data_IF_529753611543
#
_entry.id   IF_529753611543
#
_cell.length_a   1.000
_cell.length_b   1.000
_cell.length_c   1.000
_cell.angle_alpha   90.00
_cell.angle_beta   90.00
_cell.angle_gamma   90.00
#
_symmetry.space_group_name_H-M   'P 1'
#
loop_
_entity.id
_entity.type
_entity.pdbx_description
1 polymer ?
#
# COMPACT_ATOMS: atom_id res chain seq x y z
N UNK A 1 38.43 13.46 39.17
CA UNK A 1 37.61 13.71 37.83
C UNK A 1 36.67 12.98 37.78
N UNK A 2 35.47 12.82 37.97
CA UNK A 2 34.22 11.83 37.63
C UNK A 2 34.07 11.72 36.43
N UNK A 3 34.07 10.47 35.98
CA UNK A 3 33.54 10.23 34.27
C UNK A 3 31.94 10.46 34.43
N UNK A 4 31.19 10.88 33.51
CA UNK A 4 29.94 10.97 33.46
C UNK A 4 29.70 10.14 32.52
N UNK A 5 28.98 9.67 32.09
CA UNK A 5 28.65 8.53 30.86
C UNK A 5 27.07 9.40 30.53
N UNK A 6 26.76 9.85 28.73
CA UNK A 6 25.61 10.17 28.73
C UNK A 6 25.44 9.35 27.60
N UNK A 7 23.67 8.68 27.62
CA UNK A 7 23.03 7.62 26.99
C UNK A 7 21.88 8.23 26.64
N UNK A 8 21.15 7.00 25.78
CA UNK A 8 19.52 7.54 25.49
C UNK A 8 18.70 7.82 26.77
N UNK A 9 19.15 7.47 27.75
CA UNK A 9 18.29 7.70 29.64
C UNK A 9 19.14 8.78 29.86
N UNK A 10 19.90 9.86 29.58
CA UNK A 10 20.36 11.37 29.81
C UNK A 10 22.10 10.75 30.50
N UNK A 11 22.44 11.19 31.81
CA UNK A 11 23.72 11.02 32.29
C UNK A 11 23.36 10.35 33.60
N UNK A 12 24.07 9.19 33.79
CA UNK A 12 23.66 7.95 33.82
C UNK A 12 25.18 7.27 34.79
N UNK A 13 25.83 6.31 35.98
CA UNK A 13 26.28 6.09 36.58
C UNK A 13 27.19 4.74 35.27
N UNK A 14 26.85 4.42 35.15
CA UNK A 14 27.10 2.69 34.95
C UNK A 14 26.55 2.65 33.11
N UNK A 15 27.44 2.13 32.23
CA UNK A 15 27.21 1.79 31.28
C UNK A 15 26.33 0.76 30.74
N UNK A 16 25.00 0.56 30.44
CA UNK A 16 24.27 0.35 29.80
C UNK A 16 24.30 0.04 27.88
N UNK A 17 24.56 -1.33 27.31
CA UNK A 17 25.30 -1.19 25.55
C UNK A 17 23.36 -0.83 25.15
N UNK A 18 22.48 -1.45 26.15
CA UNK A 18 21.04 -1.20 25.32
C UNK A 18 20.67 0.03 25.22
N UNK A 19 21.22 1.17 25.58
CA UNK A 19 20.79 2.69 25.92
C UNK A 19 21.74 3.28 25.37
N UNK A 20 23.09 2.84 24.47
CA UNK A 20 24.13 3.65 23.79
C UNK A 20 23.01 4.17 22.52
N UNK A 21 23.71 5.14 22.35
CA UNK A 21 23.34 5.91 21.09
C UNK A 21 23.87 5.66 19.74
N UNK A 22 23.29 4.90 19.02
CA UNK A 22 23.96 3.97 17.38
C UNK A 22 24.16 5.46 16.14
N UNK A 23 25.34 5.51 16.18
CA UNK A 23 25.92 6.22 15.13
C UNK A 23 26.08 5.24 13.52
N UNK A 24 24.98 5.36 12.70
CA UNK A 24 25.44 5.06 11.33
C UNK A 24 25.77 5.85 10.35
N UNK A 25 27.77 5.85 10.13
CA UNK A 25 28.15 7.05 9.09
C UNK A 25 27.50 6.96 7.96
N UNK A 26 27.23 7.65 7.30
CA UNK A 26 26.63 7.95 5.56
C UNK A 26 24.71 7.96 6.00
N UNK A 27 24.54 7.54 7.03
CA UNK A 27 23.09 7.07 7.15
C UNK A 27 22.58 8.39 6.55
N UNK A 28 21.34 9.18 5.93
CA UNK A 28 20.60 9.97 5.53
C UNK A 28 19.25 9.38 4.93
N UNK A 29 18.12 10.84 5.48
CA UNK A 29 17.38 10.94 5.12
C UNK A 29 16.76 11.92 4.35
N UNK A 30 15.83 11.91 3.35
CA UNK A 30 15.87 13.31 2.67
C UNK A 30 15.76 14.19 3.31
N UNK A 31 16.43 15.42 2.78
CA UNK A 31 16.18 16.56 3.72
C UNK A 31 14.69 17.05 3.86
N UNK A 32 13.99 17.00 2.97
CA UNK A 32 12.80 17.48 2.60
C UNK A 32 11.86 16.71 3.60
N UNK A 33 11.97 15.61 3.95
CA UNK A 33 10.75 14.67 5.06
C UNK A 33 11.20 14.93 6.61
N UNK A 34 12.22 16.04 6.71
CA UNK A 34 12.55 15.92 8.25
C UNK A 34 11.73 17.21 8.71
N UNK A 35 10.72 17.05 9.57
CA UNK A 35 9.94 17.66 10.18
C UNK A 35 8.97 18.13 9.31
N UNK A 36 8.46 17.52 8.18
CA UNK A 36 7.47 17.39 7.32
C UNK A 36 6.41 17.21 7.82
N UNK A 37 4.62 17.54 7.45
CA UNK A 37 3.64 17.83 7.43
C UNK A 37 3.16 16.78 6.67
N UNK A 38 2.93 15.37 7.22
CA UNK A 38 2.52 14.50 6.31
C UNK A 38 0.57 14.03 6.69
N UNK A 39 -0.10 14.53 5.65
CA UNK A 39 -1.69 13.86 5.75
C UNK A 39 -1.91 12.69 4.81
N UNK A 40 -2.46 12.02 5.32
CA UNK A 40 -2.74 10.70 4.51
C UNK A 40 -3.70 10.63 4.51
N UNK A 41 -3.71 10.10 3.01
CA UNK A 41 -5.78 10.68 2.55
C UNK A 41 -5.83 8.92 1.65
N UNK A 42 -7.34 8.70 2.36
CA UNK A 42 -7.74 7.66 1.65
C UNK A 42 -9.08 8.32 0.78
N UNK A 43 -8.49 7.75 -0.07
CA UNK A 43 -8.66 8.83 -1.57
C UNK A 43 -10.19 8.40 -1.77
N UNK A 44 -10.92 7.24 -1.38
CA UNK A 44 -12.79 6.48 -1.67
C UNK A 44 -13.20 7.50 -0.55
N UNK A 45 -12.54 7.83 0.33
CA UNK A 45 -13.16 8.98 1.20
C UNK A 45 -13.01 10.17 1.36
N UNK A 46 -12.34 11.03 0.73
CA UNK A 46 -11.62 12.24 1.21
C UNK A 46 -13.07 13.70 -0.24
N UNK A 47 -12.84 13.26 -1.40
CA UNK A 47 -13.51 13.85 -2.05
C UNK A 47 -14.06 13.27 -3.32
N UNK A 48 -15.31 13.53 -3.58
CA UNK A 48 -15.35 13.12 -5.41
C UNK A 48 -15.71 14.09 -6.40
N UNK A 49 -14.10 14.15 -7.13
CA UNK A 49 -13.80 15.27 -7.81
C UNK A 49 -14.95 14.89 -9.06
N UNK A 50 -14.76 14.13 -9.71
CA UNK A 50 -15.05 13.24 -10.92
C UNK A 50 -16.05 12.00 -11.07
N UNK A 51 -17.95 12.45 -10.86
CA UNK A 51 -18.87 11.08 -10.93
C UNK A 51 -18.46 10.48 -11.91
N UNK A 52 -18.08 10.58 -13.05
CA UNK A 52 -18.16 9.97 -14.36
C UNK A 52 -17.48 8.33 -14.07
N UNK A 53 -16.15 8.07 -13.04
CA UNK A 53 -15.56 7.08 -12.38
C UNK A 53 -16.48 6.60 -11.72
N UNK A 54 -17.28 7.11 -10.77
CA UNK A 54 -17.57 5.92 -9.56
C UNK A 54 -17.86 4.78 -10.14
N UNK A 55 -17.39 3.66 -8.96
CA UNK A 55 -18.52 2.59 -8.44
C UNK A 55 -19.66 2.45 -8.49
N UNK A 56 -20.30 1.63 -9.54
CA UNK A 56 -22.08 2.16 -9.24
C UNK A 56 -22.60 0.47 -8.55
N UNK A 57 -23.41 0.09 -8.29
CA UNK A 57 -24.39 -0.93 -7.72
C UNK A 57 -24.18 -1.93 -8.69
N UNK A 58 -23.48 -2.83 -8.18
CA UNK A 58 -23.80 -4.52 -8.46
C UNK A 58 -22.80 -4.30 -9.76
N UNK A 59 -21.96 -3.33 -9.71
CA UNK A 59 -20.62 -3.25 -11.01
C UNK A 59 -19.36 -4.61 -10.83
N UNK A 60 -19.73 -5.03 -9.76
CA UNK A 60 -19.05 -6.71 -9.31
C UNK A 60 -18.75 -6.82 -8.02
N UNK A 61 -18.58 -8.07 -7.53
CA UNK A 61 -18.85 -9.07 -6.66
C UNK A 61 -17.11 -8.73 -5.84
N UNK A 62 -17.19 -8.38 -4.24
CA UNK A 62 -16.22 -8.38 -3.84
C UNK A 62 -16.19 -9.15 -2.25
N UNK A 63 -15.43 -10.19 -1.78
CA UNK A 63 -15.99 -11.39 -0.54
C UNK A 63 -16.96 -11.44 -0.84
N UNK A 64 -17.82 -12.31 -1.84
CA UNK A 64 -19.34 -13.11 -2.04
C UNK A 64 -20.19 -12.11 -2.36
N UNK A 65 -20.18 -10.79 -2.26
CA UNK A 65 -20.80 -9.82 -2.17
C UNK A 65 -21.33 -8.74 -3.00
N UNK A 66 -22.30 -7.93 -3.28
CA UNK A 66 -21.75 -7.16 -4.81
C UNK A 66 -21.97 -5.81 -4.08
N UNK A 67 -21.28 -4.99 -4.73
CA UNK A 67 -20.74 -3.66 -4.49
C UNK A 67 -21.68 -2.79 -4.67
N UNK A 68 -21.05 -1.50 -3.35
CA UNK A 68 -22.63 -0.67 -3.46
C UNK A 68 -21.52 0.61 -3.65
N UNK A 69 -22.72 1.32 -4.29
CA UNK A 69 -22.29 2.98 -4.53
C UNK A 69 -22.83 4.08 -3.25
N UNK A 70 -22.06 4.59 -2.34
CA UNK A 70 -22.79 4.94 -1.51
C UNK A 70 -22.97 6.78 -2.16
N UNK A 71 -24.68 6.90 -2.09
CA UNK A 71 -25.37 8.11 -2.53
C UNK A 71 -25.09 9.57 -1.59
N UNK A 72 -24.93 9.12 -0.48
CA UNK A 72 -24.91 9.76 0.83
C UNK A 72 -23.80 9.93 1.24
N UNK A 73 -22.79 11.36 1.20
CA UNK A 73 -21.33 11.02 1.56
C UNK A 73 -21.28 11.27 3.33
N UNK A 74 -22.56 11.20 4.22
CA UNK A 74 -22.74 11.67 5.69
C UNK A 74 -23.05 10.17 6.34
N UNK A 75 -23.41 8.76 5.57
CA UNK A 75 -23.43 8.00 5.58
C UNK A 75 -22.12 7.50 6.29
N UNK A 76 -22.69 6.52 7.58
CA UNK A 76 -21.17 6.00 8.25
C UNK A 76 -21.06 4.91 8.12
N UNK A 77 -20.28 4.60 7.34
CA UNK A 77 -19.16 3.23 6.80
C UNK A 77 -20.30 2.12 7.93
N UNK A 78 -20.30 0.98 7.01
CA UNK A 78 -20.81 -0.71 7.56
C UNK A 78 -19.72 -1.24 8.48
N UNK A 79 -20.14 -2.11 8.70
CA UNK A 79 -19.21 -2.81 9.61
C UNK A 79 -18.36 -4.06 8.53
N UNK A 80 -18.55 -3.92 7.56
CA UNK A 80 -17.84 -4.81 6.53
C UNK A 80 -18.20 -3.30 5.24
N UNK A 81 -17.64 -1.97 5.66
CA UNK A 81 -17.56 -1.47 4.34
C UNK A 81 -16.72 -1.08 3.21
N UNK A 82 -15.99 -2.29 3.32
CA UNK A 82 -14.49 -2.87 2.21
C UNK A 82 -15.57 -2.45 0.79
N UNK A 83 -16.56 -2.83 0.42
CA UNK A 83 -17.46 -3.04 -1.01
C UNK A 83 -18.53 -1.75 -1.06
N UNK A 84 -18.53 -0.90 -0.03
CA UNK A 84 -19.47 0.57 -0.28
C UNK A 84 -18.22 1.81 -0.52
N UNK A 85 -18.57 2.11 -1.73
CA UNK A 85 -17.65 3.31 -2.59
C UNK A 85 -18.57 4.87 -2.21
N UNK A 86 -17.65 5.49 -1.89
CA UNK A 86 -17.77 6.88 -1.53
C UNK A 86 -17.79 8.00 -2.95
N UNK A 87 -16.78 7.06 -3.60
CA UNK A 87 -16.17 7.66 -4.69
C UNK A 87 -15.53 9.06 -4.87
N UNK A 88 -14.73 9.06 -3.78
CA UNK A 88 -13.49 9.94 -3.87
C UNK A 88 -12.86 9.51 -4.73
N UNK A 89 -11.44 10.42 -5.26
CA UNK A 89 -10.86 10.48 -6.48
C UNK A 89 -9.59 11.10 -6.56
N UNK A 90 -8.85 11.30 -7.26
CA UNK A 90 -8.00 11.96 -7.52
C UNK A 90 -7.61 13.38 -7.99
N UNK A 91 -9.14 13.30 -8.76
CA UNK A 91 -9.63 14.54 -9.29
C UNK A 91 -9.67 15.79 -8.21
N UNK A 92 -10.63 14.97 -7.20
CA UNK A 92 -11.49 15.13 -5.77
C UNK A 92 -10.07 15.57 -4.86
N UNK A 93 -9.06 14.88 -4.42
CA UNK A 93 -8.01 15.23 -4.13
C UNK A 93 -7.00 16.21 -4.96
N UNK A 94 -7.15 16.99 -6.44
CA UNK A 94 -6.63 18.08 -7.10
C UNK A 94 -7.40 18.96 -6.19
N UNK A 95 -8.70 19.02 -6.35
CA UNK A 95 -9.79 20.17 -6.21
C UNK A 95 -9.79 20.55 -4.45
N UNK A 96 -8.74 19.68 -3.72
CA UNK A 96 -8.63 19.98 -2.47
C UNK A 96 -7.10 20.56 -2.04
N UNK A 97 -6.18 21.13 -2.97
CA UNK A 97 -5.09 20.93 -2.76
C UNK A 97 -4.57 22.15 -2.27
N UNK A 98 -5.85 23.50 -2.86
CA UNK A 98 -5.57 24.63 -1.86
C UNK A 98 -6.00 24.46 -0.51
N UNK A 99 -6.84 23.91 -0.09
CA UNK A 99 -7.26 22.87 1.23
C UNK A 99 -6.04 22.80 2.14
N UNK A 100 -5.73 21.91 1.60
CA UNK A 100 -4.12 21.32 1.69
C UNK A 100 -3.09 21.63 2.16
N UNK A 101 -3.14 22.74 1.04
CA UNK A 101 -1.73 23.87 1.54
C UNK A 101 -2.14 24.68 2.51
N UNK A 102 -3.10 25.29 2.62
CA UNK A 102 -3.48 26.40 3.52
C UNK A 102 -3.86 25.66 5.13
N UNK A 103 -3.76 24.44 5.02
CA UNK A 103 -3.74 23.40 6.59
C UNK A 103 -2.47 23.24 6.90
N UNK A 104 -1.42 23.59 5.84
CA UNK A 104 -0.13 23.51 5.90
C UNK A 104 0.83 22.17 5.67
N UNK A 105 0.11 21.37 4.85
CA UNK A 105 0.40 19.87 4.38
C UNK A 105 1.79 20.38 3.19
N UNK A 106 2.33 19.12 3.72
CA UNK A 106 4.02 19.57 3.08
C UNK A 106 4.30 18.11 2.08
N UNK A 107 3.29 17.29 2.46
CA UNK A 107 3.16 15.88 2.06
C UNK A 107 2.03 15.30 2.17
N UNK A 108 1.51 14.69 0.38
CA UNK A 108 0.67 14.11 0.69
C UNK A 108 0.77 12.65 0.62
N UNK A 109 0.57 11.68 1.48
CA UNK A 109 0.27 10.30 1.82
C UNK A 109 -0.41 9.50 1.34
N UNK A 110 -1.18 9.13 -0.28
CA UNK A 110 -1.96 8.27 -0.68
C UNK A 110 -1.76 6.77 0.02
N UNK A 111 -3.52 6.58 0.62
CA UNK A 111 -3.76 5.05 0.46
C UNK A 111 -3.28 4.65 -0.68
N UNK A 112 -3.20 2.86 -1.12
CA UNK A 112 -3.37 2.64 -1.92
C UNK A 112 -4.15 3.08 -3.28
N UNK A 113 -3.67 3.09 -4.35
CA UNK A 113 -4.18 3.65 -5.76
C UNK A 113 -4.18 2.99 -7.14
N UNK A 114 -3.63 1.80 -7.14
CA UNK A 114 -3.37 1.01 -8.08
C UNK A 114 -4.70 0.00 -8.21
N UNK A 115 -4.93 -0.33 -9.43
CA UNK A 115 -6.38 -1.24 -9.75
C UNK A 115 -6.21 -1.90 -8.63
N UNK A 116 -7.51 -2.25 -8.12
CA UNK A 116 -7.47 -3.22 -7.16
C UNK A 116 -9.29 -2.80 -6.73
N UNK A 117 -9.81 -4.08 -6.56
CA UNK A 117 -11.08 -4.53 -6.15
C UNK A 117 -12.36 -3.38 -5.05
N UNK A 118 -11.23 -3.43 -4.37
CA UNK A 118 -11.80 -2.87 -2.37
C UNK A 118 -11.44 -1.36 -2.57
N UNK A 119 -12.63 -0.56 -1.70
CA UNK A 119 -12.37 0.75 -1.60
C UNK A 119 -10.93 0.87 -0.64
N UNK A 120 -10.49 0.34 -0.34
CA UNK A 120 -9.02 0.50 0.60
C UNK A 120 -7.87 0.59 -0.26
N UNK A 121 -8.18 -0.52 -1.21
CA UNK A 121 -6.95 -1.04 -2.34
C UNK A 121 -5.73 -2.04 -1.39
N UNK A 122 -5.85 -2.16 -0.59
CA UNK A 122 -4.28 -2.85 -0.26
C UNK A 122 -4.81 -4.38 -1.33
N UNK A 123 -5.22 -4.69 -1.68
CA UNK A 123 -5.67 -6.06 -2.53
C UNK A 123 -5.31 -5.62 -3.89
N UNK A 124 -4.04 -5.00 -4.29
CA UNK A 124 -3.60 -4.83 -5.61
C UNK A 124 -3.92 -5.66 -6.84
N UNK A 125 -4.47 -5.38 -7.45
CA UNK A 125 -4.67 -6.28 -9.08
C UNK A 125 -3.92 -6.26 -10.07
N UNK A 126 -3.17 -4.70 -10.23
CA UNK A 126 -2.53 -4.65 -11.24
C UNK A 126 -1.39 -2.97 -10.20
N UNK A 127 -0.26 -3.67 -10.24
CA UNK A 127 0.90 -2.53 -10.01
C UNK A 127 1.35 -1.54 -10.98
N UNK A 128 0.58 -1.63 -12.20
CA UNK A 128 1.40 -0.96 -13.24
C UNK A 128 0.58 0.45 -13.67
N UNK A 129 -0.45 -0.15 -13.59
CA UNK A 129 -1.58 1.20 -13.66
C UNK A 129 -2.20 2.03 -11.92
N UNK A 130 -2.71 3.11 -12.37
CA UNK A 130 -3.16 3.84 -11.19
C UNK A 130 -5.18 3.32 -11.46
N UNK A 131 -5.67 2.93 -10.63
CA UNK A 131 -6.76 2.76 -10.84
C UNK A 131 -8.02 3.43 -11.45
N UNK A 132 -8.61 3.30 -12.53
CA UNK A 132 -9.33 4.40 -13.46
C UNK A 132 -10.53 4.75 -12.24
N UNK A 133 -11.10 4.25 -11.74
CA UNK A 133 -12.12 4.73 -10.61
C UNK A 133 -11.85 5.73 -9.98
N UNK A 134 -10.37 5.99 -9.64
CA UNK A 134 -9.50 7.04 -8.87
C UNK A 134 -8.90 7.63 -9.75
N UNK A 135 -8.73 7.48 -11.51
CA UNK A 135 -8.47 8.19 -12.61
C UNK A 135 -9.15 8.98 -13.40
N UNK A 136 -9.21 7.77 -14.67
CA UNK A 136 -9.85 8.79 -15.64
C UNK A 136 -10.12 6.99 -16.27
N UNK A 137 -11.94 7.43 -16.60
CA UNK A 137 -12.33 6.25 -17.50
C UNK A 137 -12.87 7.35 -19.16
N UNK A 138 -11.87 6.87 -20.12
CA UNK A 138 -12.49 7.14 -21.81
C UNK A 138 -13.20 6.41 -22.18
N UNK A 139 -13.15 5.23 -22.00
CA UNK A 139 -13.86 4.12 -22.15
C UNK A 139 -14.53 3.35 -21.42
N UNK A 140 -16.37 4.15 -21.69
CA UNK A 140 -17.03 2.71 -20.49
C UNK A 140 -18.57 2.19 -21.41
N UNK A 141 -18.46 1.03 -20.93
CA UNK A 141 -19.78 0.36 -21.32
C UNK A 141 -19.85 -1.30 -20.69
N UNK A 142 -21.06 -2.02 -21.20
CA UNK A 142 -20.94 -3.24 -20.26
C UNK A 142 -21.82 -3.41 -19.34
N UNK A 143 -21.98 -4.24 -19.04
CA UNK A 143 -23.45 -4.29 -17.86
C UNK A 143 -22.79 -4.74 -16.59
N UNK A 144 -23.49 -4.07 -15.35
CA UNK A 144 -23.46 -4.81 -13.97
C UNK A 144 -23.91 -6.18 -14.17
N UNK A 145 -23.62 -6.38 -12.54
CA UNK A 145 -23.91 -8.06 -12.57
C UNK A 145 -25.54 -7.99 -11.98
N UNK A 146 -26.31 -8.94 -12.43
CA UNK A 146 -27.91 -9.46 -12.32
C UNK A 146 -27.71 -10.17 -10.72
N UNK A 147 -28.51 -9.49 -9.51
CA UNK A 147 -28.70 -9.43 -8.67
C UNK A 147 -28.19 -10.81 -8.01
N UNK A 148 -28.54 -12.00 -8.73
CA UNK A 148 -28.25 -12.90 -8.24
C UNK A 148 -27.21 -13.83 -8.65
N UNK A 149 -26.22 -13.23 -10.03
CA UNK A 149 -24.89 -13.23 -10.37
C UNK A 149 -23.37 -13.04 -9.25
N UNK A 150 -22.62 -13.93 -8.89
CA UNK A 150 -21.71 -13.61 -8.26
C UNK A 150 -20.37 -14.04 -8.93
N UNK A 151 -20.60 -14.22 -10.26
CA UNK A 151 -19.26 -14.38 -11.20
C UNK A 151 -18.52 -13.19 -12.00
N UNK A 152 -17.60 -12.78 -11.01
CA UNK A 152 -17.09 -11.91 -11.59
C UNK A 152 -16.37 -11.77 -13.19
N UNK A 153 -16.32 -12.80 -13.91
CA UNK A 153 -16.31 -12.94 -15.32
C UNK A 153 -17.17 -12.53 -16.44
N UNK A 154 -18.65 -12.48 -14.92
CA UNK A 154 -19.30 -12.06 -16.50
C UNK A 154 -19.45 -10.17 -16.01
N UNK A 155 -18.83 -9.28 -15.21
CA UNK A 155 -18.97 -8.26 -14.75
C UNK A 155 -18.22 -7.17 -16.00
N UNK A 156 -19.17 -7.19 -16.84
CA UNK A 156 -18.46 -6.97 -17.92
C UNK A 156 -18.52 -5.17 -18.12
N UNK A 157 -19.10 -4.93 -17.23
CA UNK A 157 -18.44 -3.12 -16.87
C UNK A 157 -17.21 -3.13 -16.23
N UNK A 158 -17.34 -3.47 -15.35
CA UNK A 158 -16.09 -3.41 -14.15
C UNK A 158 -14.63 -3.85 -15.50
N UNK A 159 -14.61 -5.36 -15.83
CA UNK A 159 -13.63 -5.58 -16.90
C UNK A 159 -13.77 -4.38 -17.60
N UNK A 160 -14.11 -3.57 -18.59
CA UNK A 160 -14.15 -2.85 -19.63
C UNK A 160 -13.66 -1.86 -19.12
N UNK A 161 -13.80 -1.24 -17.68
CA UNK A 161 -13.18 -0.37 -17.50
C UNK A 161 -11.49 -0.56 -16.70
N UNK A 162 -11.57 -1.70 -16.05
CA UNK A 162 -10.08 -1.87 -15.28
C UNK A 162 -8.92 -2.75 -16.08
N UNK A 163 -9.34 -3.16 -17.24
CA UNK A 163 -8.95 -4.02 -18.24
C UNK A 163 -8.37 -2.95 -18.83
N UNK A 164 -9.26 -1.88 -19.58
CA UNK A 164 -9.27 -1.76 -21.44
C UNK A 164 -7.71 -0.60 -20.88
N UNK A 165 -7.06 -1.15 -21.88
CA UNK A 165 -5.39 -0.15 -21.77
C UNK A 165 -5.81 1.38 -22.12
N UNK A 166 -6.70 1.45 -22.69
CA UNK A 166 -6.85 3.07 -22.86
C UNK A 166 -7.24 3.71 -21.37
N UNK A 167 -7.82 3.25 -20.98
CA UNK A 167 -8.41 4.07 -19.39
C UNK A 167 -7.36 3.92 -18.32
N UNK A 168 -6.50 2.77 -18.75
CA UNK A 168 -5.34 2.56 -17.63
C UNK A 168 -4.15 3.27 -18.19
N UNK A 169 -4.29 3.75 -19.17
CA UNK A 169 -3.08 4.83 -19.71
C UNK A 169 -3.64 6.20 -19.54
N UNK A 170 -4.65 6.33 -20.05
CA UNK A 170 -5.08 7.85 -19.35
C UNK A 170 -4.97 8.06 -18.03
N UNK A 171 -5.28 7.05 -17.04
CA UNK A 171 -5.66 6.97 -15.89
C UNK A 171 -3.88 7.27 -15.28
N UNK A 172 -2.97 6.70 -15.82
CA UNK A 172 -1.43 6.83 -15.40
C UNK A 172 -1.16 8.53 -16.55
N UNK A 173 -1.76 8.95 -17.10
CA UNK A 173 -1.71 10.06 -17.44
C UNK A 173 -1.62 11.43 -16.53
N UNK A 174 -2.85 10.82 -16.03
CA UNK A 174 -3.72 11.74 -15.47
C UNK A 174 -3.08 11.96 -14.17
N UNK A 175 -2.58 10.92 -13.56
CA UNK A 175 -1.94 10.81 -12.23
C UNK A 175 -0.41 11.55 -12.18
N UNK A 176 0.50 11.76 -13.68
CA UNK A 176 1.11 12.22 -13.69
C UNK A 176 1.12 13.53 -13.35
N UNK A 177 0.19 14.01 -14.13
CA UNK A 177 -0.49 15.89 -14.16
C UNK A 177 -0.51 16.41 -12.66
N UNK A 178 -1.35 15.23 -11.82
CA UNK A 178 -1.45 15.03 -10.82
C UNK A 178 -0.65 15.63 -10.01
N UNK A 179 1.05 14.90 -9.58
CA UNK A 179 1.92 14.73 -8.82
C UNK A 179 2.39 16.32 -9.15
N UNK A 180 2.42 16.74 -10.91
CA UNK A 180 3.49 17.94 -11.17
C UNK A 180 2.21 19.37 -11.03
N UNK A 181 1.04 18.86 -10.58
CA UNK A 181 0.26 20.30 -10.22
C UNK A 181 0.84 20.10 -8.57
N UNK A 182 1.14 19.42 -8.20
CA UNK A 182 1.50 19.01 -6.42
C UNK A 182 2.52 19.55 -6.34
N UNK A 183 3.90 19.20 -7.35
CA UNK A 183 4.65 19.48 -6.66
C UNK A 183 5.05 21.15 -7.13
N UNK A 184 4.09 21.91 -8.15
CA UNK A 184 3.81 23.06 -8.26
C UNK A 184 3.96 24.03 -7.24
N UNK A 185 2.80 23.57 -6.43
CA UNK A 185 1.98 23.76 -4.85
C UNK A 185 3.62 23.67 -4.02
N UNK A 186 4.59 23.28 -4.04
CA UNK A 186 5.88 22.89 -3.27
C UNK A 186 5.27 21.73 -2.15
N UNK A 187 4.29 20.77 -2.91
CA UNK A 187 4.15 20.03 -1.96
C UNK A 187 4.56 18.50 -2.38
N UNK A 188 4.69 17.45 -1.77
CA UNK A 188 4.94 16.07 -2.39
C UNK A 188 3.86 15.09 -2.29
N UNK A 189 4.46 13.97 -3.13
CA UNK A 189 3.35 13.26 -3.02
C UNK A 189 4.44 11.81 -2.91
N UNK A 190 3.83 10.54 -2.01
CA UNK A 190 3.81 9.42 -1.73
C UNK A 190 3.10 8.26 -1.72
N UNK A 191 3.52 7.22 -2.01
CA UNK A 191 2.32 6.06 -2.67
C UNK A 191 2.96 5.26 -1.56
N UNK A 192 1.67 4.26 -1.47
CA UNK A 192 1.90 2.89 -0.88
C UNK A 192 1.94 1.73 -1.14
N UNK A 193 3.19 1.36 -0.95
CA UNK A 193 3.44 0.25 -1.81
C UNK A 193 3.28 -1.30 -1.31
N UNK A 194 1.97 -2.12 -1.51
CA UNK A 194 1.68 -3.18 -0.53
C UNK A 194 2.55 -4.47 -1.95
N UNK A 195 3.49 -4.76 -1.13
CA UNK A 195 4.63 -5.88 -1.87
C UNK A 195 4.74 -7.26 -1.03
N UNK A 196 4.14 -7.29 -0.10
CA UNK A 196 4.06 -8.67 0.93
C UNK A 196 2.91 -9.17 -0.04
N UNK A 197 1.76 -9.16 -0.52
CA UNK A 197 0.74 -9.72 -1.11
C UNK A 197 -0.09 -8.58 -2.34
N UNK A 198 -0.81 -9.86 -2.88
CA UNK A 198 -1.56 -8.76 -4.19
C UNK A 198 -2.90 -8.67 -3.79
N UNK A 199 -4.02 -9.02 -4.87
CA UNK A 199 -5.36 -9.37 -4.47
C UNK A 199 -5.73 -10.83 -5.08
N UNK A 200 -6.77 -11.24 -4.90
CA UNK A 200 -7.41 -12.74 -5.68
C UNK A 200 -7.37 -11.89 -7.36
N UNK A 201 -7.74 -10.85 -7.21
CA UNK A 201 -8.18 -10.27 -8.69
C UNK A 201 -6.89 -9.76 -9.43
N UNK A 202 -5.65 -10.29 -8.87
CA UNK A 202 -4.68 -9.51 -9.80
C UNK A 202 -4.15 -10.65 -10.59
N UNK A 203 -3.32 -9.94 -11.68
CA UNK A 203 -3.36 -10.26 -13.23
C UNK A 203 -2.91 -11.68 -13.54
N UNK A 204 -2.07 -12.13 -12.33
CA UNK A 204 -0.64 -13.25 -12.55
C UNK A 204 -1.83 -14.17 -11.76
N UNK A 205 -2.59 -14.35 -10.86
CA UNK A 205 -3.45 -14.95 -10.23
C UNK A 205 -4.57 -15.47 -10.91
N UNK A 206 -5.30 -14.58 -11.13
CA UNK A 206 -6.40 -14.36 -12.17
C UNK A 206 -7.69 -14.97 -11.51
N UNK A 207 -7.97 -14.97 -10.16
CA UNK A 207 -8.87 -15.55 -9.53
C UNK A 207 -10.35 -15.55 -9.74
N UNK A 208 -10.36 -14.22 -10.02
CA UNK A 208 -11.93 -13.62 -10.60
C UNK A 208 -11.96 -13.81 -12.17
N UNK A 209 -11.12 -14.41 -13.25
CA UNK A 209 -11.78 -14.82 -14.10
C UNK A 209 -11.59 -13.52 -14.74
N UNK A 210 -11.48 -11.96 -14.81
CA UNK A 210 -11.25 -10.66 -15.46
C UNK A 210 -10.47 -10.83 -16.64
N UNK A 211 -9.46 -11.75 -16.32
CA UNK A 211 -8.42 -11.21 -17.71
C UNK A 211 -8.21 -12.65 -18.42
N UNK A 212 -9.15 -13.63 -18.26
CA UNK A 212 -9.51 -14.96 -18.70
C UNK A 212 -9.43 -14.93 -20.21
N UNK A 213 -10.78 -13.93 -20.76
CA UNK A 213 -11.29 -13.88 -22.38
C UNK A 213 -9.97 -12.57 -23.18
N UNK A 214 -9.28 -11.95 -22.54
CA UNK A 214 -8.59 -11.01 -23.11
C UNK A 214 -7.12 -11.71 -23.51
N UNK A 215 -7.18 -12.13 -24.93
CA UNK A 215 -5.97 -12.96 -25.42
C UNK A 215 -4.27 -11.88 -25.54
N UNK A 216 -4.55 -10.88 -24.99
CA UNK A 216 -3.47 -9.62 -24.73
C UNK A 216 -2.44 -9.97 -22.90
N UNK A 217 -3.43 -11.20 -22.64
CA UNK A 217 -2.76 -11.53 -20.85
C UNK A 217 -2.52 -12.54 -21.05
N UNK A 218 -1.31 -12.97 -20.54
CA UNK A 218 -1.13 -14.97 -19.93
C UNK A 218 -2.33 -15.05 -19.05
N UNK A 219 -2.76 -16.61 -19.22
CA UNK A 219 -3.11 -17.20 -18.10
C UNK A 219 -2.90 -16.92 -16.95
N UNK A 220 -3.33 -16.69 -16.15
CA UNK A 220 -3.28 -16.29 -14.41
C UNK A 220 -3.13 -18.10 -13.77
N UNK A 221 -1.79 -17.67 -12.92
CA UNK A 221 -1.61 -19.08 -11.88
C UNK A 221 -2.96 -20.07 -11.44
N UNK A 222 -3.49 -19.24 -10.83
CA UNK A 222 -5.28 -20.27 -10.40
C UNK A 222 -5.78 -20.97 -11.32
N UNK A 223 -5.52 -20.70 -12.79
CA UNK A 223 -6.69 -21.25 -13.86
C UNK A 223 -5.75 -22.75 -14.39
N UNK A 224 -4.70 -22.33 -14.59
CA UNK A 224 -3.18 -23.25 -15.19
C UNK A 224 -2.66 -23.47 -14.11
N UNK A 225 -1.57 -25.02 -14.29
CA UNK A 225 -0.36 -25.29 -13.52
C UNK A 225 0.56 -24.13 -14.21
N UNK A 226 1.16 -24.69 -15.74
CA UNK A 226 1.69 -23.71 -16.40
C UNK A 226 1.84 -22.42 -16.79
N UNK A 227 1.00 -21.83 -16.01
CA UNK A 227 1.29 -20.27 -16.08
C UNK A 227 2.45 -19.91 -16.11
N UNK A 228 2.63 -18.87 -16.82
CA UNK A 228 4.12 -17.87 -16.58
C UNK A 228 4.17 -17.67 -15.22
N UNK A 229 3.24 -17.56 -14.72
CA UNK A 229 3.06 -16.83 -13.22
C UNK A 229 3.53 -18.14 -12.25
N UNK A 230 3.17 -18.69 -12.21
CA UNK A 230 3.06 -20.59 -11.23
C UNK A 230 3.90 -19.81 -10.00
N UNK A 231 5.16 -19.35 -10.50
CA UNK A 231 6.24 -19.08 -9.28
C UNK A 231 5.85 -18.10 -8.54
N UNK A 232 5.35 -17.11 -8.81
CA UNK A 232 5.08 -16.13 -7.93
C UNK A 232 4.34 -16.11 -6.89
N UNK A 233 3.68 -16.97 -7.00
CA UNK A 233 2.80 -17.83 -5.75
C UNK A 233 3.44 -19.18 -5.36
N UNK A 234 3.06 -19.63 -3.81
CA UNK A 234 3.38 -21.14 -3.52
C UNK A 234 1.84 -22.14 -3.44
N UNK A 235 1.91 -22.47 -4.10
CA UNK A 235 0.93 -23.63 -3.98
C UNK A 235 1.49 -24.92 -2.99
N UNK A 236 0.28 -25.09 -2.29
CA UNK A 236 0.89 -26.09 -1.78
C UNK A 236 0.47 -27.63 -2.71
N UNK A 237 1.15 -28.71 -2.27
CA UNK A 237 1.13 -29.87 -2.64
C UNK A 237 -0.01 -30.71 -3.01
N UNK A 238 -1.24 -30.25 -2.04
CA UNK A 238 -2.89 -31.18 -2.30
C UNK A 238 -3.52 -29.85 -3.00
N UNK A 239 -2.94 -29.32 -3.61
CA UNK A 239 -3.70 -28.30 -4.22
C UNK A 239 -4.26 -29.12 -5.84
N UNK A 240 -5.16 -28.72 -6.83
CA UNK A 240 -5.33 -29.53 -8.32
C UNK A 240 -5.72 -27.89 -9.14
N UNK A 241 -5.53 -27.96 -10.20
CA UNK A 241 -5.94 -27.40 -11.16
C UNK A 241 -6.80 -27.84 -12.48
N UNK A 242 -8.00 -27.14 -13.06
CA UNK A 242 -7.73 -25.98 -13.00
C UNK A 242 -8.54 -25.30 -11.74
N UNK A 243 -8.72 -23.79 -11.47
CA UNK A 243 -8.79 -23.45 -10.15
C UNK A 243 -8.47 -23.84 -8.85
N UNK A 244 -6.72 -23.59 -8.84
CA UNK A 244 -6.59 -24.22 -7.53
C UNK A 244 -6.05 -22.86 -6.50
N UNK A 245 -7.27 -23.28 -5.24
CA UNK A 245 -7.36 -22.08 -4.44
C UNK A 245 -6.28 -22.53 -3.29
N UNK A 246 -5.45 -23.89 -3.60
CA UNK A 246 -4.45 -23.91 -2.35
C UNK A 246 -3.17 -23.43 -2.53
N UNK A 247 -3.12 -21.63 -2.55
CA UNK A 247 -1.63 -21.15 -2.88
C UNK A 247 -1.59 -20.70 -0.60
N UNK A 248 -0.34 -20.33 -0.70
CA UNK A 248 -0.07 -19.33 0.49
C UNK A 248 -0.44 -17.84 0.47
N UNK A 249 -1.28 -17.41 1.77
CA UNK A 249 -1.73 -16.18 1.47
C UNK A 249 -1.16 -15.34 2.92
N UNK A 250 -2.00 -13.99 3.25
CA UNK A 250 -1.01 -12.96 4.05
C UNK A 250 -2.29 -13.50 5.49
N UNK A 251 -1.74 -13.94 6.16
CA UNK A 251 -2.44 -14.60 7.69
C UNK A 251 -3.54 -15.68 6.86
N UNK A 252 -3.77 -16.14 6.12
CA UNK A 252 -4.94 -17.30 6.17
C UNK A 252 -6.20 -16.96 5.09
N UNK A 253 -5.78 -15.34 4.80
CA UNK A 253 -7.26 -14.38 3.93
C UNK A 253 -6.76 -14.96 2.43
N UNK A 254 -7.92 -15.67 1.76
CA UNK A 254 -7.15 -15.96 0.58
C UNK A 254 -7.81 -14.98 -0.42
N UNK A 255 -8.22 -13.83 -0.38
CA UNK A 255 -8.16 -12.72 -0.79
C UNK A 255 -6.83 -12.01 -1.09
N UNK A 256 -5.95 -12.40 -0.50
CA UNK A 256 -4.60 -11.64 -0.06
C UNK A 256 -3.23 -12.52 -0.29
N UNK A 257 -3.67 -12.97 -1.47
CA UNK A 257 -2.40 -14.09 -1.77
C UNK A 257 -0.77 -13.85 -1.84
N UNK A 258 -0.23 -14.36 -0.66
CA UNK A 258 1.17 -13.89 -0.52
C UNK A 258 1.95 -14.14 -1.61
N UNK A 259 2.90 -12.73 -2.04
CA UNK A 259 4.14 -13.29 -3.04
C UNK A 259 5.44 -14.19 -2.79
N UNK A 260 5.50 -14.77 -3.50
CA UNK A 260 6.46 -16.05 -3.26
C UNK A 260 7.83 -15.48 -4.46
N UNK A 261 8.79 -14.32 -3.38
CA UNK A 261 9.71 -13.45 -3.97
C UNK A 261 10.81 -15.08 -3.79
N UNK A 262 11.02 -15.45 -2.76
CA UNK A 262 11.98 -16.22 -3.05
C UNK A 262 12.10 -18.16 -3.76
N UNK A 263 10.79 -17.84 -4.38
CA UNK A 263 10.66 -18.80 -5.50
C UNK A 263 10.82 -18.13 -6.82
N UNK A 264 11.11 -16.64 -6.94
CA UNK A 264 10.92 -16.52 -8.17
C UNK A 264 11.42 -14.76 -8.33
N UNK A 265 12.85 -15.19 -8.89
CA UNK A 265 13.70 -14.08 -9.06
C UNK A 265 12.92 -13.16 -9.85
N UNK A 266 12.06 -13.48 -10.92
CA UNK A 266 11.42 -12.41 -12.03
C UNK A 266 11.01 -11.53 -11.28
N UNK A 267 9.84 -12.48 -10.63
CA UNK A 267 8.63 -11.58 -9.97
C UNK A 267 9.58 -10.56 -8.75
N UNK A 268 10.70 -10.35 -7.92
CA UNK A 268 11.47 -9.86 -7.24
C UNK A 268 12.07 -8.50 -8.31
N UNK A 269 12.41 -8.92 -9.72
CA UNK A 269 13.26 -7.98 -10.38
C UNK A 269 11.84 -7.23 -11.09
N UNK A 270 10.52 -7.41 -11.45
CA UNK A 270 9.26 -7.16 -11.65
C UNK A 270 9.05 -5.72 -10.48
N UNK A 271 9.05 -5.95 -9.35
CA UNK A 271 8.03 -5.47 -8.42
C UNK A 271 9.99 -4.21 -8.13
N UNK A 272 10.59 -4.55 -8.04
CA UNK A 272 12.06 -3.53 -7.97
C UNK A 272 11.55 -3.01 -9.75
N UNK A 273 11.16 -3.01 -10.45
CA UNK A 273 10.70 -2.36 -11.64
C UNK A 273 9.98 -1.16 -11.27
N UNK A 274 8.69 -1.90 -10.75
CA UNK A 274 7.74 -1.00 -10.52
C UNK A 274 8.00 -0.06 -9.54
N UNK A 275 8.77 -0.30 -8.30
CA UNK A 275 9.40 0.66 -7.57
C UNK A 275 10.22 2.05 -8.18
N UNK A 276 11.02 1.25 -8.88
CA UNK A 276 11.61 2.75 -9.95
C UNK A 276 10.60 3.49 -11.18
N UNK A 277 9.76 2.28 -11.73
CA UNK A 277 8.92 3.55 -12.11
C UNK A 277 8.23 4.47 -12.00
N UNK A 278 7.73 4.33 -10.59
CA UNK A 278 6.70 5.48 -9.98
C UNK A 278 7.33 6.58 -9.51
N UNK A 279 9.07 6.56 -8.73
CA UNK A 279 9.70 7.70 -8.32
C UNK A 279 10.13 8.08 -9.76
N UNK A 280 10.41 7.56 -10.73
CA UNK A 280 11.18 8.04 -11.85
C UNK A 280 10.21 9.14 -12.86
N UNK A 281 10.44 9.65 -13.62
CA UNK A 281 10.07 10.39 -15.33
C UNK A 281 9.10 9.41 -15.38
N UNK A 282 7.54 9.40 -15.84
CA UNK A 282 6.87 10.70 -15.91
C UNK A 282 6.18 11.12 -14.32
N UNK A 283 5.88 10.18 -13.85
CA UNK A 283 5.71 9.73 -12.26
C UNK A 283 6.24 11.06 -11.29
N UNK A 284 7.05 10.68 -11.24
CA UNK A 284 8.10 11.23 -10.15
C UNK A 284 7.66 11.75 -8.48
N UNK A 285 7.29 10.45 -8.03
CA UNK A 285 6.61 10.69 -6.67
C UNK A 285 8.16 10.46 -5.65
N UNK A 286 7.44 11.27 -4.76
CA UNK A 286 8.83 11.92 -3.85
C UNK A 286 8.76 10.70 -2.69
N UNK A 287 8.63 9.34 -2.72
CA UNK A 287 8.87 8.23 -2.20
C UNK A 287 7.49 7.21 -2.29
N UNK A 288 7.79 6.33 -0.91
CA UNK A 288 6.84 5.04 -0.91
C UNK A 288 6.93 4.88 0.72
N UNK A 289 5.67 4.67 1.07
CA UNK A 289 5.54 3.77 2.18
C UNK A 289 5.09 2.69 1.41
N UNK A 290 5.85 1.81 2.52
CA UNK A 290 5.52 0.26 2.30
C UNK A 290 4.65 -0.71 3.35
N UNK A 291 3.64 -1.13 2.93
CA UNK A 291 2.68 -1.41 3.81
C UNK A 291 3.23 -3.04 4.31
N UNK A 292 3.16 -3.40 6.00
CA UNK A 292 3.32 -4.64 6.17
C UNK A 292 5.18 -4.75 6.16
N UNK A 293 6.17 -3.87 6.00
CA UNK A 293 6.87 -3.86 5.42
C UNK A 293 8.04 -5.33 5.67
N UNK A 294 8.32 -5.51 6.89
CA UNK A 294 8.98 -6.73 7.94
C UNK A 294 8.09 -8.05 7.52
N UNK A 295 7.08 -8.30 7.06
CA UNK A 295 6.10 -9.31 6.52
C UNK A 295 6.38 -10.02 5.46
N UNK A 296 7.00 -9.12 4.44
CA UNK A 296 7.29 -9.39 3.31
C UNK A 296 8.67 -10.60 2.88
N UNK A 297 8.18 -11.57 2.12
CA UNK A 297 9.07 -12.65 2.24
C UNK A 297 9.03 -14.02 3.09
N UNK A 298 9.49 -15.00 3.62
CA UNK A 298 9.10 -16.18 3.82
C UNK A 298 10.22 -16.44 5.29
N UNK A 299 11.07 -15.65 4.82
CA UNK A 299 12.39 -15.90 5.96
C UNK A 299 12.86 -14.20 6.16
N UNK A 300 13.20 -13.98 7.28
CA UNK A 300 13.81 -12.69 8.24
C UNK A 300 15.00 -12.64 6.53
N UNK A 301 16.12 -13.37 6.74
CA UNK A 301 17.11 -13.08 5.93
C UNK A 301 16.81 -12.55 4.29
N UNK A 302 15.65 -13.28 4.28
CA UNK A 302 15.18 -12.93 2.36
C UNK A 302 14.37 -11.17 2.66
N UNK A 303 13.85 -10.77 3.93
CA UNK A 303 13.01 -9.46 3.61
C UNK A 303 14.15 -8.60 3.63
N UNK A 304 15.57 -8.83 4.68
CA UNK A 304 16.45 -7.50 4.48
C UNK A 304 17.12 -7.67 3.52
N UNK A 305 17.39 -8.30 2.77
CA UNK A 305 18.34 -8.17 1.15
C UNK A 305 17.18 -8.35 0.37
N UNK A 306 15.57 -8.10 0.49
CA UNK A 306 14.95 -7.57 -0.72
C UNK A 306 14.89 -5.90 -0.52
N UNK A 307 14.91 -5.52 0.75
CA UNK A 307 15.14 -4.52 0.91
C UNK A 307 15.77 -3.24 0.84
N UNK A 308 17.46 -4.68 0.61
CA UNK A 308 18.64 -3.29 -0.04
C UNK A 308 18.58 -3.59 -1.36
N UNK A 309 17.82 -4.51 -1.83
CA UNK A 309 17.48 -4.53 -3.48
C UNK A 309 16.67 -3.32 -3.77
N UNK A 310 15.45 -3.09 -3.09
CA UNK A 310 14.53 -2.27 -3.41
C UNK A 310 14.96 -0.96 -3.12
N UNK A 311 15.50 -0.62 -1.93
CA UNK A 311 16.19 0.81 -1.43
C UNK A 311 17.06 0.96 -2.88
N UNK A 312 18.30 -0.17 -3.64
CA UNK A 312 19.42 0.35 -4.47
C UNK A 312 18.31 0.64 -5.60
N UNK A 313 17.50 -0.01 -5.99
CA UNK A 313 16.74 0.82 -7.19
C UNK A 313 15.71 2.03 -7.04
N UNK A 314 15.01 1.96 -5.80
CA UNK A 314 14.68 3.30 -5.75
C UNK A 314 15.33 4.64 -5.67
N UNK A 315 16.55 4.43 -4.93
CA UNK A 315 17.33 5.29 -5.25
C UNK A 315 18.45 5.80 -6.47
N UNK A 316 18.41 5.00 -6.88
CA UNK A 316 19.23 4.62 -8.45
C UNK A 316 18.30 5.56 -9.29
N UNK A 317 16.72 5.51 -9.21
CA UNK A 317 16.33 6.37 -9.83
C UNK A 317 15.41 7.64 -9.51
N UNK A 318 15.49 7.42 -7.94
CA UNK A 318 15.40 9.02 -7.32
C UNK A 318 16.53 9.09 -5.90
N UNK A 319 17.40 10.07 -5.85
CA UNK A 319 18.14 9.53 -4.53
C UNK A 319 17.92 10.17 -3.74
N UNK A 320 16.43 11.17 -3.47
CA UNK A 320 15.66 12.03 -2.85
C UNK A 320 14.42 11.15 -2.72
N UNK A 321 13.75 10.08 -2.97
CA UNK A 321 13.23 9.23 -2.79
C UNK A 321 12.74 8.71 -1.14
N UNK A 322 11.63 9.06 -0.58
CA UNK A 322 11.54 8.26 0.95
C UNK A 322 11.12 7.37 0.60
N UNK A 323 11.92 6.26 1.70
CA UNK A 323 11.42 4.90 1.75
C UNK A 323 10.84 5.13 3.60
N UNK A 324 9.53 4.86 3.61
CA UNK A 324 9.02 4.56 4.78
C UNK A 324 8.11 3.92 5.31
N UNK A 325 8.70 2.66 6.15
CA UNK A 325 7.91 1.52 6.39
C UNK A 325 6.71 1.61 7.58
N UNK A 326 5.94 1.02 7.32
CA UNK A 326 4.88 0.21 8.04
C UNK A 326 5.73 -0.45 9.06
N UNK A 327 5.92 -0.10 10.12
CA UNK A 327 6.60 -1.73 11.01
C UNK A 327 6.12 -1.02 12.61
N UNK A 328 6.03 -2.39 13.37
CA UNK A 328 5.62 -2.52 14.78
C UNK A 328 6.91 -3.16 15.56
N UNK A 329 7.27 -2.45 16.51
CA UNK A 329 8.17 -2.97 17.22
C UNK A 329 9.78 -2.17 16.65
N UNK A 330 10.68 -2.84 17.27
CA UNK A 330 12.07 -2.55 16.84
C UNK A 330 12.69 -2.46 15.69
N UNK A 331 12.84 -1.50 14.51
CA UNK A 331 13.23 -1.29 13.33
C UNK A 331 14.50 -1.00 13.01
N UNK A 332 15.30 -0.98 14.53
CA UNK A 332 16.49 -1.58 14.05
C UNK A 332 17.51 -1.79 13.43
N UNK A 333 17.16 -2.98 13.39
CA UNK A 333 17.55 -3.99 12.01
C UNK A 333 17.67 -3.65 10.42
N UNK A 334 16.24 -2.39 10.25
CA UNK A 334 16.30 -2.10 9.01
C UNK A 334 16.58 -0.48 8.73
N UNK A 335 17.03 0.12 10.08
CA UNK A 335 17.45 1.33 10.16
C UNK A 335 18.83 1.59 9.73
N UNK A 336 19.55 0.32 9.24
CA UNK A 336 20.93 0.61 9.55
C UNK A 336 21.52 1.63 7.88
N UNK A 337 20.70 2.12 7.20
CA UNK A 337 21.44 3.21 6.23
C UNK A 337 21.13 2.66 4.70
N UNK A 338 21.08 1.28 4.73
CA UNK A 338 20.96 -0.02 3.47
C UNK A 338 19.60 -0.19 3.37
N UNK A 339 18.68 0.02 4.00
CA UNK A 339 17.07 -0.80 3.64
C UNK A 339 16.34 0.78 3.70
N UNK A 340 15.37 1.15 4.97
CA UNK A 340 14.56 1.79 5.40
C UNK A 340 14.84 3.25 5.47
N UNK A 341 14.75 4.41 4.76
CA UNK A 341 14.74 5.59 5.80
C UNK A 341 14.03 6.10 6.83
N UNK A 342 12.88 5.53 7.22
CA UNK A 342 11.98 6.00 8.30
C UNK A 342 10.79 4.49 8.85
N UNK A 343 10.16 4.81 10.16
CA UNK A 343 9.00 3.82 10.01
C UNK A 343 7.97 4.77 10.62
N UNK A 344 7.01 4.45 10.86
CA UNK A 344 5.89 4.62 10.97
C UNK A 344 5.94 4.72 12.78
N UNK A 345 6.34 5.51 13.32
CA UNK A 345 6.40 5.25 14.65
C UNK A 345 5.55 4.97 15.52
N UNK A 346 4.60 3.99 15.29
CA UNK A 346 3.11 3.50 15.98
C UNK A 346 3.73 3.09 17.91
N UNK A 347 5.28 2.51 18.03
CA UNK A 347 5.16 1.63 19.71
C UNK A 347 5.86 3.22 20.20
N UNK A 348 6.53 4.08 19.64
CA UNK A 348 7.49 4.96 20.39
C UNK A 348 6.42 5.94 20.62
N UNK A 349 5.38 6.61 19.68
CA UNK A 349 5.04 7.95 19.57
C UNK A 349 3.41 7.34 19.87
N UNK A 350 3.01 7.07 18.53
CA UNK A 350 1.31 7.49 18.11
C UNK A 350 0.81 6.35 19.03
N UNK A 351 0.88 5.44 20.10
CA UNK A 351 0.00 4.48 21.02
C UNK A 351 0.51 5.40 22.41
N UNK A 352 1.44 5.47 22.90
CA UNK A 352 1.70 6.15 24.25
C UNK A 352 0.99 7.25 24.35
N UNK A 353 1.10 8.10 23.15
CA UNK A 353 0.30 9.25 23.33
C UNK A 353 -1.21 9.46 23.11
N UNK A 354 -1.45 8.23 22.50
CA UNK A 354 -3.10 8.29 22.38
C UNK A 354 -3.49 7.22 23.40
N UNK A 355 -2.93 6.82 24.23
CA UNK A 355 -3.08 6.43 25.65
C UNK A 355 -3.19 7.04 26.90
N UNK A 356 -2.10 8.21 26.63
CA UNK A 356 -2.39 9.20 27.50
C UNK A 356 -3.25 10.18 27.04
N UNK A 357 -3.86 10.26 26.04
CA UNK A 357 -4.78 11.17 25.97
C UNK A 357 -6.30 10.78 26.15
N UNK A 358 -6.24 9.31 25.99
CA UNK A 358 -7.69 8.37 26.18
C UNK A 358 -7.63 7.93 27.37
N UNK A 359 -6.95 8.02 28.33
CA UNK A 359 -6.88 7.65 29.45
C UNK A 359 -6.90 6.45 30.07
N UNK A 360 -5.66 6.12 30.58
CA UNK A 360 -4.94 4.50 30.79
C UNK A 360 -5.96 3.76 31.75
N UNK A 361 -6.46 4.72 32.82
CA UNK A 361 -7.42 3.55 33.43
C UNK A 361 -8.44 3.12 32.31
N UNK A 362 -9.00 3.47 31.49
CA UNK A 362 -10.18 2.95 30.50
C UNK A 362 -10.07 1.51 29.86
N UNK A 363 -8.33 1.23 29.68
CA UNK A 363 -8.29 0.02 29.09
C UNK A 363 -7.81 -1.37 29.79
N UNK A 364 -7.69 -2.57 29.42
CA UNK A 364 -7.82 -3.65 29.92
C UNK A 364 -6.12 -3.26 30.55
N UNK A 365 -5.82 -3.98 31.82
CA UNK A 365 -4.81 -5.13 32.46
C UNK A 365 -3.71 -5.10 31.52
N UNK A 366 -3.63 -5.75 30.41
CA UNK A 366 -3.07 -6.44 29.62
C UNK A 366 -2.49 -5.48 28.49
N UNK A 367 -3.67 -4.04 28.36
CA UNK A 367 -3.23 -3.48 27.37
C UNK A 367 -2.47 -2.60 28.01
N UNK A 368 -2.72 -2.21 29.19
CA UNK A 368 -1.34 -1.39 30.13
C UNK A 368 -0.64 -2.21 30.47
N UNK A 369 -0.46 -2.92 30.50
CA UNK A 369 1.08 -3.63 30.40
C UNK A 369 1.94 -3.48 29.19
N UNK A 370 1.14 -3.53 28.15
CA UNK A 370 2.14 -3.46 26.88
C UNK A 370 2.12 -1.81 26.65
N UNK A 371 1.17 -1.20 26.86
CA UNK A 371 1.33 0.37 26.79
C UNK A 371 2.47 1.22 27.46
N UNK A 372 2.68 0.32 28.81
CA UNK A 372 4.10 0.62 29.49
C UNK A 372 5.42 0.65 28.98
N UNK A 373 5.17 -0.51 28.43
CA UNK A 373 6.72 -1.01 27.98
C UNK A 373 6.52 -0.11 26.37
N UNK A 374 5.70 0.21 26.02
CA UNK A 374 5.74 1.02 24.48
C UNK A 374 6.38 2.57 25.02
N UNK A 375 5.81 2.83 26.23
CA UNK A 375 6.16 4.50 26.79
C UNK A 375 7.97 4.08 27.36
N UNK A 376 8.50 2.82 27.92
CA UNK A 376 9.42 2.77 28.44
C UNK A 376 10.68 3.12 27.06
N UNK A 377 10.07 2.50 25.37
CA UNK A 377 10.77 2.87 24.32
C UNK A 377 10.59 4.08 23.66
N UNK A 378 9.56 4.97 24.22
CA UNK A 378 9.36 6.30 23.53
C UNK A 378 10.21 7.19 24.32
N UNK A 379 10.98 6.95 25.88
CA UNK A 379 11.90 7.28 26.44
C UNK A 379 13.48 7.16 25.55
#
# INVERSE_FOLDING_TARGET
>A
KETLICNRQGVVSDVNPYFNFCLIPGFHTPDWAKGAVMYQIFVDRFYNGDKTNDVVDDEYTYIDEHVTQVRDWNKMPASMGVREFYGGDLQGVMDKLDYLQDLGVEVLYLNPIFVSPSNHKYDTQDYDYIDPHYGVIVEDGGDVLAADDRENAHATKYIKRVVNMKNLEASNAFFAKFVEEVHRRGMKVILDGVFNHCGSFNKWLDREKIYDKDESYEKGAFLQEDSPYHDFFYFYPDGSWPDNTHYDSWWGNDTLPKLNYEGSERLEQYIHGVARKWVASPYCIDGWRLDVAADLGHSQEYNHQFWKKFRKAVKEANPEALILAEHYGDPKEWLRGDQWDSVMNYDAFMEPLTWFLTGMEKHSDEYKDYMLGNIENFE
#
